data_IF_153781065152
#
_entry.id   IF_153781065152
#
_cell.length_a   1.000
_cell.length_b   1.000
_cell.length_c   1.000
_cell.angle_alpha   90.00
_cell.angle_beta   90.00
_cell.angle_gamma   90.00
#
_symmetry.space_group_name_H-M   'P 1'
#
loop_
_entity.id
_entity.type
_entity.pdbx_description
1 polymer ?
#
# COMPACT_ATOMS: atom_id res chain seq x y z
N UNK A 1 53.06 -15.83 32.92
CA UNK A 1 52.14 -17.04 31.84
C UNK A 1 50.43 -16.59 31.88
N UNK A 2 50.30 -17.12 32.90
CA UNK A 2 48.58 -17.04 33.10
C UNK A 2 47.83 -15.98 33.27
N UNK A 3 48.50 -14.38 33.31
CA UNK A 3 47.51 -13.34 33.51
C UNK A 3 47.62 -12.91 32.11
N UNK A 4 48.80 -12.96 31.17
CA UNK A 4 48.65 -13.05 29.52
C UNK A 4 47.11 -13.95 29.03
N UNK A 5 47.28 -15.12 29.85
CA UNK A 5 46.34 -16.04 28.81
C UNK A 5 45.00 -15.52 29.11
N UNK A 6 44.70 -15.21 30.70
CA UNK A 6 43.34 -14.72 30.94
C UNK A 6 42.98 -13.12 30.29
N UNK A 7 43.76 -12.05 29.75
CA UNK A 7 43.38 -11.21 29.09
C UNK A 7 43.29 -11.59 27.53
N UNK A 8 44.00 -12.47 26.96
CA UNK A 8 43.96 -12.88 25.35
C UNK A 8 42.26 -13.70 25.62
N UNK A 9 42.15 -14.45 26.30
CA UNK A 9 40.65 -14.75 26.16
C UNK A 9 39.90 -13.85 26.85
N UNK A 10 39.74 -12.81 27.50
CA UNK A 10 38.68 -11.73 27.47
C UNK A 10 38.82 -10.97 26.36
N UNK A 11 39.64 -10.43 25.53
CA UNK A 11 39.97 -10.31 24.56
C UNK A 11 39.55 -10.95 23.21
N UNK A 12 39.02 -11.91 23.20
CA UNK A 12 38.39 -12.93 22.53
C UNK A 12 37.10 -13.01 22.63
N UNK A 13 36.54 -13.00 23.99
CA UNK A 13 35.18 -13.24 24.37
C UNK A 13 34.40 -11.37 24.24
N UNK A 14 35.35 -10.54 24.30
CA UNK A 14 34.86 -8.90 23.85
C UNK A 14 34.89 -9.19 22.25
N UNK A 15 35.07 -9.73 21.14
CA UNK A 15 35.30 -9.69 19.91
C UNK A 15 34.38 -10.42 19.33
N UNK A 16 34.13 -11.50 20.37
CA UNK A 16 33.00 -12.64 19.61
C UNK A 16 31.69 -11.70 19.82
N UNK A 17 31.33 -10.71 21.28
CA UNK A 17 30.26 -10.42 21.36
C UNK A 17 30.13 -9.18 21.00
N UNK A 18 31.00 -8.71 20.23
CA UNK A 18 31.30 -7.42 19.19
C UNK A 18 30.63 -8.01 17.97
N UNK A 19 31.11 -8.56 17.26
CA UNK A 19 30.92 -9.30 16.00
C UNK A 19 29.42 -10.15 16.11
N UNK A 20 28.84 -10.67 17.65
CA UNK A 20 27.21 -10.94 17.29
C UNK A 20 26.26 -9.69 17.28
N UNK A 21 26.63 -9.01 18.19
CA UNK A 21 26.13 -7.69 18.44
C UNK A 21 25.74 -6.96 16.82
N UNK A 22 26.66 -6.80 16.38
CA UNK A 22 27.01 -6.67 14.88
C UNK A 22 26.13 -7.63 13.74
N UNK A 23 26.09 -8.66 13.91
CA UNK A 23 25.85 -9.36 13.11
C UNK A 23 24.13 -9.39 13.57
N UNK A 24 23.92 -9.28 14.66
CA UNK A 24 22.27 -8.88 15.32
C UNK A 24 21.71 -7.69 14.53
N UNK A 25 22.36 -6.60 14.93
CA UNK A 25 22.18 -5.47 14.11
C UNK A 25 21.95 -5.23 12.77
N UNK A 26 22.99 -6.25 12.03
CA UNK A 26 22.34 -6.30 10.25
C UNK A 26 21.62 -6.92 10.20
N UNK A 27 21.14 -8.33 10.79
CA UNK A 27 20.48 -9.02 10.97
C UNK A 27 18.59 -8.03 11.63
N UNK A 28 18.74 -7.24 12.09
CA UNK A 28 17.39 -6.42 12.40
C UNK A 28 17.09 -5.42 11.51
N UNK A 29 18.64 -5.02 10.61
CA UNK A 29 18.37 -3.54 9.61
C UNK A 29 17.94 -4.48 8.09
N UNK A 30 17.26 -6.03 8.45
CA UNK A 30 17.00 -6.41 6.97
C UNK A 30 17.80 -6.54 5.95
N UNK A 31 17.74 -6.92 5.04
CA UNK A 31 18.51 -7.26 3.66
C UNK A 31 18.45 -5.93 2.96
N UNK A 32 20.03 -5.04 2.90
CA UNK A 32 20.05 -3.85 2.58
C UNK A 32 19.02 -4.10 1.06
N UNK A 33 18.29 -2.61 0.63
CA UNK A 33 18.14 -3.11 -0.26
C UNK A 33 18.33 -1.61 -0.93
N UNK A 34 19.27 -2.42 -2.45
CA UNK A 34 20.25 -1.94 -2.81
C UNK A 34 19.46 -0.42 -2.61
N UNK A 35 20.37 0.62 -2.82
CA UNK A 35 20.20 2.38 -3.04
C UNK A 35 18.99 2.25 -4.27
N UNK A 36 18.12 2.31 -4.52
CA UNK A 36 16.95 2.73 -5.88
C UNK A 36 17.40 4.13 -5.63
N UNK A 37 18.13 4.21 -6.83
CA UNK A 37 18.36 5.95 -7.69
C UNK A 37 17.08 6.47 -7.57
N UNK A 38 16.72 7.66 -7.57
CA UNK A 38 15.74 8.55 -7.90
C UNK A 38 15.18 7.95 -8.88
N UNK A 39 14.01 7.44 -9.27
CA UNK A 39 13.30 7.73 -10.36
C UNK A 39 12.97 9.27 -11.24
N UNK A 40 13.91 8.54 -12.13
CA UNK A 40 13.63 10.11 -13.13
C UNK A 40 12.48 10.91 -12.77
N UNK A 41 12.34 12.40 -12.81
CA UNK A 41 11.43 13.24 -13.15
C UNK A 41 10.31 12.54 -13.84
N UNK A 42 8.78 12.45 -13.54
CA UNK A 42 7.70 11.74 -13.56
C UNK A 42 7.48 12.64 -15.02
N UNK A 43 7.64 12.29 -16.16
CA UNK A 43 7.55 12.90 -17.82
C UNK A 43 5.79 13.48 -17.51
N UNK A 44 5.17 14.27 -17.85
CA UNK A 44 4.11 14.61 -17.92
C UNK A 44 3.30 13.75 -18.85
N UNK A 45 2.32 12.86 -17.74
CA UNK A 45 1.74 11.92 -18.19
C UNK A 45 0.57 12.52 -19.77
N UNK A 46 0.67 12.47 -20.27
CA UNK A 46 -0.38 12.63 -21.66
C UNK A 46 -1.66 11.73 -20.80
N UNK A 47 -2.75 12.97 -20.84
CA UNK A 47 -4.25 12.21 -20.46
C UNK A 47 -4.52 11.10 -21.62
N UNK A 48 -4.54 9.79 -20.70
CA UNK A 48 -4.93 8.42 -21.51
C UNK A 48 -6.73 8.88 -22.13
N UNK A 49 -6.71 8.35 -23.45
CA UNK A 49 -8.06 8.11 -23.98
C UNK A 49 -9.17 8.50 -23.27
N UNK A 50 -10.27 8.51 -23.36
CA UNK A 50 -11.90 8.45 -22.72
C UNK A 50 -12.15 6.87 -22.93
N UNK A 51 -11.72 6.08 -21.67
CA UNK A 51 -12.04 4.65 -22.04
C UNK A 51 -13.86 4.78 -21.77
N UNK A 52 -14.69 3.96 -22.40
CA UNK A 52 -16.20 3.76 -22.17
C UNK A 52 -15.89 2.39 -22.56
N UNK A 53 -16.69 2.12 -21.18
CA UNK A 53 -16.93 0.84 -21.01
C UNK A 53 -17.72 -0.18 -21.82
N UNK A 54 -17.55 -1.34 -22.66
CA UNK A 54 -18.34 -2.19 -23.84
C UNK A 54 -19.65 -2.14 -22.61
N UNK A 55 -20.53 -2.13 -23.72
CA UNK A 55 -22.07 -2.80 -23.23
C UNK A 55 -21.87 -4.18 -23.04
N UNK A 56 -22.02 -4.82 -21.70
CA UNK A 56 -22.69 -6.03 -21.96
C UNK A 56 -21.42 -7.04 -21.06
N UNK A 57 -20.29 -6.74 -20.23
CA UNK A 57 -19.86 -7.52 -19.54
C UNK A 57 -20.29 -7.35 -18.17
N UNK A 58 -21.44 -7.73 -17.69
CA UNK A 58 -21.48 -8.23 -16.50
C UNK A 58 -20.46 -9.04 -15.70
N UNK A 59 -19.27 -8.69 -15.72
CA UNK A 59 -18.76 -9.65 -14.41
C UNK A 59 -19.81 -10.15 -13.02
N UNK A 60 -19.94 -11.22 -13.07
CA UNK A 60 -20.52 -11.55 -12.24
C UNK A 60 -19.59 -11.16 -10.48
N UNK A 61 -19.23 -10.18 -10.40
CA UNK A 61 -18.50 -10.32 -9.01
C UNK A 61 -19.67 -9.48 -8.38
N UNK A 62 -18.70 -10.62 -6.89
CA UNK A 62 -19.85 -11.10 -5.54
C UNK A 62 -20.52 -8.73 -5.14
N UNK A 63 -21.48 -8.43 -5.44
CA UNK A 63 -22.16 -7.71 -5.65
C UNK A 63 -21.31 -6.88 -4.59
N UNK A 64 -19.95 -5.98 -4.84
CA UNK A 64 -19.36 -4.67 -4.18
C UNK A 64 -20.29 -3.21 -4.93
N UNK A 65 -21.20 -3.03 -3.56
CA UNK A 65 -22.05 -1.66 -4.47
C UNK A 65 -20.93 -0.58 -4.87
N UNK A 66 -21.05 -0.04 -5.93
CA UNK A 66 -20.25 1.27 -6.51
C UNK A 66 -21.05 2.08 -5.05
N UNK A 67 -20.18 2.73 -4.68
CA UNK A 67 -20.27 3.77 -3.14
C UNK A 67 -19.35 4.96 -3.28
N UNK A 68 -20.14 5.90 -3.41
CA UNK A 68 -19.68 7.34 -3.32
C UNK A 68 -19.77 7.93 -1.68
N UNK A 69 -18.62 8.33 -1.23
CA UNK A 69 -18.87 8.96 0.20
C UNK A 69 -18.65 10.31 0.20
N UNK A 70 -19.41 10.67 -0.67
CA UNK A 70 -19.82 13.38 -0.70
C UNK A 70 -18.50 13.65 -0.25
N UNK A 71 -17.12 13.29 -0.38
CA UNK A 71 -15.63 13.84 -0.99
C UNK A 71 -15.59 13.75 -2.62
N UNK A 72 -15.27 14.92 -3.29
CA UNK A 72 -15.02 15.16 -4.57
C UNK A 72 -13.75 13.77 -4.46
N UNK A 73 -14.32 12.94 -5.61
CA UNK A 73 -13.05 12.23 -6.19
C UNK A 73 -11.81 13.16 -6.56
N UNK A 74 -10.94 12.50 -7.08
CA UNK A 74 -9.57 13.45 -7.40
C UNK A 74 -10.35 13.34 -9.06
N UNK A 75 -9.18 14.50 -9.90
CA UNK A 75 -9.75 14.62 -11.21
C UNK A 75 -8.88 13.45 -11.51
N UNK A 76 -9.51 12.78 -12.65
CA UNK A 76 -9.04 11.30 -13.41
C UNK A 76 -8.99 10.06 -12.81
N UNK A 77 -8.93 9.24 -13.32
CA UNK A 77 -9.53 7.83 -12.96
C UNK A 77 -8.22 6.78 -13.44
N UNK A 78 -7.55 5.88 -12.69
CA UNK A 78 -6.87 4.69 -13.18
C UNK A 78 -7.32 4.27 -14.84
N UNK A 79 -6.91 3.69 -15.68
CA UNK A 79 -7.08 2.97 -16.75
C UNK A 79 -6.51 1.76 -16.29
N UNK A 80 -6.62 0.72 -14.99
CA UNK A 80 -6.18 -0.48 -15.21
C UNK A 80 -4.65 -0.88 -14.97
N UNK A 81 -3.94 -0.02 -15.37
CA UNK A 81 -2.14 -0.92 -15.87
C UNK A 81 -1.70 -0.24 -14.66
N UNK A 82 -1.46 1.30 -14.57
CA UNK A 82 -0.83 1.79 -13.07
C UNK A 82 -1.82 2.48 -11.66
N UNK A 83 -1.47 2.79 -10.83
CA UNK A 83 -2.62 4.04 -9.97
C UNK A 83 -1.83 5.42 -10.67
N UNK A 84 -2.97 6.29 -10.60
CA UNK A 84 -3.01 7.49 -11.28
C UNK A 84 -2.60 8.30 -10.01
N UNK A 85 -1.78 9.02 -10.19
CA UNK A 85 -1.76 9.99 -8.70
C UNK A 85 -2.06 11.59 -9.35
N UNK A 86 -2.49 12.49 -9.37
CA UNK A 86 -3.09 13.78 -9.84
C UNK A 86 -2.60 14.97 -8.68
N UNK A 87 -2.06 16.21 -9.33
CA UNK A 87 -1.79 17.17 -7.96
C UNK A 87 -3.26 17.43 -7.39
N UNK A 88 -3.08 18.22 -5.90
CA UNK A 88 -4.08 18.62 -5.27
C UNK A 88 -4.55 19.68 -5.84
N UNK A 89 -5.91 20.23 -6.55
CA UNK A 89 -6.26 21.14 -6.45
C UNK A 89 -5.95 22.41 -5.91
N UNK A 90 -5.71 23.20 -6.88
CA UNK A 90 -6.02 24.85 -5.92
C UNK A 90 -7.00 24.71 -5.24
N UNK A 91 -6.74 25.41 -3.74
CA UNK A 91 -7.83 25.77 -2.98
C UNK A 91 -8.23 24.87 -1.86
N UNK A 92 -8.15 23.51 -2.39
CA UNK A 92 -8.14 22.06 -1.44
C UNK A 92 -7.47 22.39 0.06
N UNK A 93 -8.13 22.89 0.90
CA UNK A 93 -7.31 23.04 2.39
C UNK A 93 -7.33 21.48 3.11
N UNK A 94 -6.44 21.65 4.00
CA UNK A 94 -6.93 20.74 5.31
C UNK A 94 -8.23 20.67 5.74
N UNK A 95 -9.04 19.23 6.47
CA UNK A 95 -9.88 19.13 7.05
C UNK A 95 -9.93 18.21 7.98
N UNK A 96 -10.96 18.34 8.84
CA UNK A 96 -11.04 17.55 10.14
C UNK A 96 -11.94 16.36 9.72
N UNK A 97 -11.38 15.01 9.82
CA UNK A 97 -12.30 13.45 10.23
C UNK A 97 -11.97 12.75 10.97
N UNK A 98 -13.19 12.22 11.61
CA UNK A 98 -12.70 11.83 12.98
C UNK A 98 -11.46 11.94 14.13
N UNK A 99 -11.79 13.26 14.05
CA UNK A 99 -10.97 13.98 15.37
C UNK A 99 -9.48 14.08 14.80
N UNK A 100 -8.93 13.66 13.30
CA UNK A 100 -7.62 13.77 12.97
C UNK A 100 -8.03 14.92 11.88
N UNK A 101 -6.86 16.08 11.39
CA UNK A 101 -6.20 16.37 10.38
C UNK A 101 -6.13 15.84 9.76
N UNK A 102 -7.00 15.78 8.06
CA UNK A 102 -6.25 15.62 7.08
C UNK A 102 -5.35 16.40 5.99
N UNK A 103 -4.60 16.15 5.75
CA UNK A 103 -3.74 17.15 4.42
C UNK A 103 -3.89 16.18 3.34
N UNK A 104 -4.50 16.52 2.56
CA UNK A 104 -4.39 15.98 0.60
C UNK A 104 -2.73 16.13 0.70
N UNK A 105 -2.41 14.97 0.03
CA UNK A 105 -1.14 14.90 -1.00
C UNK A 105 -0.76 14.99 -2.33
N UNK A 106 -2.16 14.06 -2.93
CA UNK A 106 -2.09 13.93 -4.25
C UNK A 106 -3.64 13.19 -4.28
N UNK A 107 -4.34 13.34 -5.64
CA UNK A 107 -5.79 12.61 -5.88
C UNK A 107 -4.76 11.45 -6.13
N UNK A 108 -5.87 10.32 -6.02
CA UNK A 108 -5.27 8.75 -5.75
C UNK A 108 -6.16 8.06 -6.52
N UNK A 109 -5.93 7.49 -7.70
CA UNK A 109 -7.42 6.28 -8.38
C UNK A 109 -6.65 5.12 -8.65
N UNK A 110 -6.86 3.59 -8.14
CA UNK A 110 -6.29 2.77 -9.01
C UNK A 110 -7.15 1.32 -8.87
N UNK A 111 -7.32 0.58 -10.40
CA UNK A 111 -7.96 -0.37 -10.19
C UNK A 111 -6.66 -1.80 -10.69
N UNK A 112 -7.52 -2.55 -9.15
CA UNK A 112 -6.78 -3.97 -8.44
C UNK A 112 -7.53 -4.65 -8.13
N UNK A 113 -6.59 -5.95 -8.02
CA UNK A 113 -6.97 -7.35 -7.64
C UNK A 113 -6.47 -7.45 -6.02
N UNK A 114 -7.44 -7.28 -5.03
CA UNK A 114 -7.15 -7.24 -3.99
C UNK A 114 -6.74 -8.90 -3.88
N UNK A 115 -5.46 -8.81 -3.03
CA UNK A 115 -4.30 -10.18 -2.95
C UNK A 115 -4.69 -10.43 -1.47
N UNK A 116 -5.12 -9.88 -0.79
CA UNK A 116 -5.51 -9.68 1.11
C UNK A 116 -6.09 -8.44 1.68
N UNK A 117 -7.00 -9.15 2.03
CA UNK A 117 -7.30 -7.38 3.37
C UNK A 117 -7.90 -8.03 4.60
N UNK A 118 -7.51 -7.22 5.61
CA UNK A 118 -7.46 -6.86 6.99
C UNK A 118 -8.32 -5.96 7.55
N UNK A 119 -9.03 -6.35 8.73
CA UNK A 119 -9.61 -5.51 9.41
C UNK A 119 -8.84 -5.64 10.21
N UNK A 120 -8.78 -4.10 11.08
CA UNK A 120 -8.66 -4.18 12.39
C UNK A 120 -9.92 -2.79 12.79
N UNK A 121 -9.30 -3.20 14.69
CA UNK A 121 -10.50 -2.61 15.36
C UNK A 121 -9.75 -2.41 16.63
N UNK A 122 -8.39 -2.72 17.23
CA UNK A 122 -7.62 -2.38 18.56
C UNK A 122 -6.66 -1.70 18.56
N UNK A 123 -6.02 -1.75 17.12
CA UNK A 123 -5.25 -0.34 17.22
C UNK A 123 -5.10 0.89 17.13
N UNK A 124 -4.23 1.72 17.34
CA UNK A 124 -4.49 3.46 17.49
C UNK A 124 -5.10 3.80 15.53
N UNK A 125 -4.98 3.38 14.55
CA UNK A 125 -5.10 3.71 13.05
C UNK A 125 -6.03 3.04 13.54
N UNK A 126 -7.25 1.99 13.86
CA UNK A 126 -8.18 1.56 13.62
C UNK A 126 -9.54 2.12 13.47
N UNK A 127 -9.63 2.85 14.25
CA UNK A 127 -10.45 4.53 14.61
C UNK A 127 -10.48 4.91 13.38
N UNK A 128 -9.50 5.60 12.23
CA UNK A 128 -9.57 6.48 11.10
C UNK A 128 -9.51 5.37 10.24
N UNK A 129 -8.34 4.28 9.92
CA UNK A 129 -8.32 3.32 8.67
C UNK A 129 -8.68 1.75 9.70
N UNK A 130 -9.74 1.79 9.33
CA UNK A 130 -10.49 0.27 10.13
C UNK A 130 -9.82 -1.13 8.87
N UNK A 131 -9.78 -0.53 8.02
CA UNK A 131 -9.42 -1.97 6.70
C UNK A 131 -7.90 -1.61 5.95
N UNK A 132 -6.99 -2.26 5.66
CA UNK A 132 -6.19 -2.45 4.86
C UNK A 132 -5.96 -3.93 3.86
N UNK A 133 -6.34 -3.18 2.48
CA UNK A 133 -6.10 -3.86 1.66
C UNK A 133 -4.54 -3.56 0.70
N UNK A 134 -4.40 -5.28 0.76
CA UNK A 134 -3.59 -5.24 -0.27
C UNK A 134 -3.50 -5.89 -1.86
N UNK A 135 -3.17 -4.59 -2.12
CA UNK A 135 -3.61 -4.05 -3.87
C UNK A 135 -2.77 -4.67 -4.89
N UNK A 136 -3.08 -5.43 -6.21
CA UNK A 136 -2.15 -5.33 -6.92
C UNK A 136 -2.67 -5.09 -8.20
N UNK A 137 -2.14 -4.57 -9.19
CA UNK A 137 -2.02 -4.03 -10.05
C UNK A 137 -1.42 -4.43 -11.44
N UNK A 138 -1.50 -3.40 -12.82
CA UNK A 138 -0.78 -4.56 -13.82
C UNK A 138 -0.83 -6.06 -14.76
N UNK A 139 0.18 -6.32 -14.40
CA UNK A 139 0.62 -7.66 -14.68
C UNK A 139 -0.02 -8.66 -13.72
N UNK A 140 0.34 -7.60 -12.25
CA UNK A 140 -0.01 -8.77 -10.98
C UNK A 140 -1.41 -9.21 -10.85
N UNK A 141 -2.20 -8.27 -11.12
CA UNK A 141 -3.46 -9.10 -11.37
C UNK A 141 -3.69 -10.02 -11.67
N UNK A 142 -2.90 -10.95 -12.81
CA UNK A 142 -3.19 -11.96 -13.40
C UNK A 142 -3.23 -13.05 -11.72
N UNK A 143 -4.48 -13.96 -12.01
CA UNK A 143 -4.34 -15.14 -11.22
C UNK A 143 -3.80 -16.34 -10.97
N UNK A 144 -2.60 -16.17 -11.82
CA UNK A 144 -1.97 -17.42 -11.74
C UNK A 144 -0.55 -16.63 -11.43
N UNK A 145 -0.43 -15.79 -11.11
CA UNK A 145 0.71 -14.90 -10.30
C UNK A 145 0.47 -14.49 -8.67
N UNK A 146 -1.55 -14.05 -9.06
CA UNK A 146 -1.63 -14.32 -7.69
C UNK A 146 -1.60 -15.42 -6.67
N UNK A 147 -1.92 -16.20 -7.03
CA UNK A 147 -2.09 -17.93 -6.53
C UNK A 147 -0.74 -18.45 -6.34
N UNK A 148 0.17 -17.79 -6.99
CA UNK A 148 1.93 -18.35 -7.09
C UNK A 148 2.74 -17.67 -5.56
N UNK A 149 2.17 -16.25 -5.34
CA UNK A 149 2.34 -15.24 -4.09
C UNK A 149 1.49 -15.98 -3.09
N UNK A 150 2.14 -16.44 -1.85
CA UNK A 150 1.71 -16.50 -0.44
C UNK A 150 1.73 -15.27 0.30
N UNK A 151 0.42 -14.18 0.24
CA UNK A 151 0.42 -13.18 0.38
C UNK A 151 0.04 -13.11 2.16
N UNK A 152 0.25 -12.81 3.05
CA UNK A 152 0.08 -12.15 4.50
C UNK A 152 -0.25 -11.17 4.84
N UNK A 153 -0.95 -10.51 5.63
CA UNK A 153 -1.02 -9.38 6.43
C UNK A 153 -1.10 -9.16 8.02
N UNK A 154 0.03 -7.74 8.93
CA UNK A 154 -0.07 -8.34 10.21
C UNK A 154 0.34 -7.13 9.84
N UNK A 155 -0.05 -6.23 11.90
CA UNK A 155 0.70 -5.27 12.59
C UNK A 155 0.89 -4.17 11.22
N UNK A 156 -0.33 -3.77 10.11
CA UNK A 156 -0.37 -3.26 9.48
C UNK A 156 0.64 -3.29 8.07
N UNK A 157 1.50 -3.98 7.80
CA UNK A 157 2.04 -4.72 7.27
C UNK A 157 1.41 -5.48 6.09
N UNK A 158 1.70 -5.70 4.80
CA UNK A 158 1.91 -6.87 4.08
C UNK A 158 3.41 -7.64 3.60
N UNK A 159 2.75 -9.07 3.92
CA UNK A 159 4.08 -10.07 3.23
C UNK A 159 3.89 -10.47 2.23
N UNK A 160 4.98 -10.95 1.34
CA UNK A 160 4.66 -11.83 -0.39
C UNK A 160 5.63 -12.69 -0.02
N UNK A 161 5.96 -14.34 -0.11
CA UNK A 161 6.84 -14.85 -0.75
C UNK A 161 6.18 -15.95 -1.76
N UNK A 162 7.02 -16.58 -2.72
CA UNK A 162 6.66 -17.50 -3.37
C UNK A 162 7.54 -18.80 -3.21
N UNK A 163 7.19 -19.89 -3.48
CA UNK A 163 7.43 -21.38 -3.41
C UNK A 163 8.25 -21.65 -5.06
N UNK A 164 9.79 -21.97 -5.64
CA UNK A 164 10.44 -22.18 -6.90
C UNK A 164 10.32 -21.63 -7.72
N UNK A 165 9.76 -21.29 -8.73
CA UNK A 165 10.21 -20.12 -9.96
C UNK A 165 9.53 -18.93 -9.57
N UNK A 166 10.11 -17.50 -9.75
CA UNK A 166 9.91 -16.40 -9.17
C UNK A 166 8.74 -16.15 -10.47
N UNK A 167 7.57 -15.71 -9.79
CA UNK A 167 6.21 -15.67 -10.40
C UNK A 167 6.58 -14.12 -11.92
N UNK A 168 7.01 -13.06 -11.25
CA UNK A 168 7.41 -12.13 -11.62
C UNK A 168 8.49 -11.27 -10.84
N UNK A 169 9.52 -10.73 -11.69
CA UNK A 169 10.71 -10.39 -11.01
C UNK A 169 10.15 -9.16 -10.15
N UNK A 170 10.80 -9.48 -9.17
CA UNK A 170 10.97 -8.92 -7.26
C UNK A 170 10.61 -7.56 -7.61
N UNK A 171 11.15 -6.68 -8.34
CA UNK A 171 11.13 -5.06 -8.75
C UNK A 171 9.75 -4.64 -9.33
N UNK A 172 9.00 -5.75 -10.42
CA UNK A 172 8.21 -5.56 -10.47
C UNK A 172 6.73 -5.82 -9.72
N UNK A 173 6.82 -6.77 -8.80
CA UNK A 173 6.15 -7.30 -8.18
C UNK A 173 5.95 -6.49 -7.02
N UNK A 174 7.29 -5.45 -6.20
CA UNK A 174 7.15 -4.18 -5.86
C UNK A 174 6.83 -2.97 -6.39
N UNK A 175 6.97 -2.87 -7.48
CA UNK A 175 6.22 -1.28 -8.55
C UNK A 175 4.88 -1.45 -8.56
N UNK A 176 4.13 -3.15 -8.77
CA UNK A 176 3.00 -3.14 -8.93
C UNK A 176 1.72 -3.86 -7.86
N UNK A 177 2.32 -3.57 -6.27
CA UNK A 177 1.33 -4.35 -5.11
C UNK A 177 2.27 -3.10 -3.93
N UNK A 178 0.89 -2.81 -3.47
CA UNK A 178 1.16 -2.45 -1.89
C UNK A 178 0.00 -2.47 -1.24
N UNK A 179 0.71 -2.75 0.28
CA UNK A 179 -0.57 -2.50 1.12
C UNK A 179 -0.51 -1.11 1.31
N UNK A 180 -2.26 -1.03 1.67
CA UNK A 180 -2.87 0.39 1.48
C UNK A 180 -4.10 0.86 2.48
N UNK A 181 -3.54 1.35 3.37
CA UNK A 181 -4.89 1.80 4.70
C UNK A 181 -5.68 2.59 4.33
N UNK A 182 -7.24 1.92 4.41
CA UNK A 182 -8.48 2.68 3.93
C UNK A 182 -8.69 3.40 5.03
N UNK A 183 -8.81 4.96 4.61
CA UNK A 183 -9.36 5.72 5.56
C UNK A 183 -11.30 5.97 4.76
N UNK A 184 -11.89 5.58 5.24
CA UNK A 184 -13.67 5.89 5.08
C UNK A 184 -13.91 6.99 5.02
N UNK A 185 -14.63 7.88 4.04
CA UNK A 185 -15.34 9.37 3.83
C UNK A 185 -16.60 9.27 4.81
N UNK A 186 -17.13 7.69 4.31
CA UNK A 186 -18.31 8.02 5.36
C UNK A 186 -18.87 6.39 5.60
N UNK A 187 -20.07 6.13 6.62
CA UNK A 187 -20.00 5.13 6.53
C UNK A 187 -20.61 3.93 5.49
N UNK A 188 -21.10 4.21 4.37
CA UNK A 188 -21.65 3.90 3.06
C UNK A 188 -20.02 3.50 2.89
N UNK A 189 -18.88 3.93 2.59
CA UNK A 189 -17.96 3.58 2.40
C UNK A 189 -17.05 2.64 3.20
N UNK A 190 -17.43 2.88 4.51
CA UNK A 190 -17.02 1.77 5.72
C UNK A 190 -17.45 0.47 5.50
N UNK A 191 -18.51 0.78 4.68
CA UNK A 191 -19.43 -0.44 4.99
C UNK A 191 -18.79 -1.25 3.79
N UNK A 192 -18.68 -0.74 2.61
CA UNK A 192 -18.16 -0.92 1.37
C UNK A 192 -16.92 -1.74 1.20
N UNK A 193 -15.68 -0.88 2.25
CA UNK A 193 -14.42 -1.76 2.66
C UNK A 193 -14.44 -3.03 3.48
N UNK A 194 -15.58 -3.28 4.14
CA UNK A 194 -15.27 -3.82 4.97
C UNK A 194 -16.16 -4.99 4.48
N UNK A 195 -16.58 -5.06 3.59
CA UNK A 195 -17.03 -6.00 2.71
C UNK A 195 -16.23 -6.71 1.38
N UNK A 196 -15.13 -5.91 1.41
CA UNK A 196 -13.80 -6.43 0.42
C UNK A 196 -13.16 -7.80 0.71
N UNK A 197 -13.18 -8.82 -0.32
CA UNK A 197 -12.43 -9.78 0.48
C UNK A 197 -11.11 -9.99 -0.76
N UNK A 198 -10.07 -11.24 -0.90
CA UNK A 198 -9.38 -11.51 -1.51
C UNK A 198 -10.01 -12.12 -2.70
N UNK A 199 -9.57 -11.40 -3.61
CA UNK A 199 -9.96 -11.96 -5.33
C UNK A 199 -11.10 -11.07 -6.09
N UNK A 200 -11.64 -9.91 -5.18
CA UNK A 200 -12.27 -8.89 -5.79
C UNK A 200 -11.17 -7.93 -6.54
N UNK A 201 -11.97 -7.73 -7.35
CA UNK A 201 -11.38 -6.48 -8.45
C UNK A 201 -12.23 -4.95 -7.93
N UNK A 202 -11.23 -4.16 -7.65
CA UNK A 202 -11.59 -2.84 -7.37
C UNK A 202 -11.09 -1.92 -8.00
N UNK A 203 -11.93 -0.81 -8.11
CA UNK A 203 -11.67 0.77 -8.26
C UNK A 203 -11.84 1.23 -7.01
N UNK A 204 -10.41 2.04 -6.26
CA UNK A 204 -10.64 2.98 -5.00
C UNK A 204 -9.49 4.64 -6.03
N UNK A 205 -10.95 5.47 -5.43
CA UNK A 205 -10.56 6.84 -5.76
C UNK A 205 -10.41 7.52 -4.63
N UNK A 206 -9.57 8.05 -4.50
CA UNK A 206 -9.69 8.74 -3.12
C UNK A 206 -8.27 10.16 -3.16
N UNK A 207 -7.85 10.22 -1.60
CA UNK A 207 -6.67 11.59 -1.93
C UNK A 207 -5.68 10.79 -0.65
N UNK A 208 -4.62 10.57 -1.18
CA UNK A 208 -3.14 10.30 -0.45
C UNK A 208 -3.26 11.58 0.70
N UNK A 209 -2.68 10.95 1.84
CA UNK A 209 -2.99 12.29 2.82
C UNK A 209 -2.20 11.93 3.78
N UNK A 210 -1.63 12.93 4.58
CA UNK A 210 -1.42 13.29 6.07
C UNK A 210 -1.99 13.50 6.74
N UNK A 211 -2.18 12.38 8.14
CA UNK A 211 -3.19 12.52 9.08
C UNK A 211 -2.62 13.00 10.51
N UNK A 212 -3.22 13.81 11.05
CA UNK A 212 -2.03 14.61 12.51
C UNK A 212 -3.45 14.62 13.21
N UNK A 213 -3.29 13.93 14.01
CA UNK A 213 -3.68 13.88 16.05
C UNK A 213 -3.77 15.26 16.78
N UNK A 214 -4.07 15.32 17.53
CA UNK A 214 -4.03 16.91 18.41
C UNK A 214 -3.19 16.44 19.10
N UNK A 215 -2.53 15.10 19.65
CA UNK A 215 -1.64 14.62 20.79
C UNK A 215 -0.39 14.58 19.69
N UNK A 216 -0.42 14.93 18.87
CA UNK A 216 0.99 15.18 17.84
C UNK A 216 1.55 14.28 17.11
N UNK A 217 0.47 12.98 17.15
CA UNK A 217 1.09 11.59 16.37
C UNK A 217 0.54 12.20 14.84
N UNK A 218 1.40 11.64 14.03
CA UNK A 218 1.30 11.77 12.28
C UNK A 218 1.04 10.66 11.53
N UNK A 219 0.50 10.59 10.39
CA UNK A 219 0.78 9.15 9.47
C UNK A 219 0.79 9.94 8.15
N UNK A 220 2.00 9.95 7.34
CA UNK A 220 1.96 9.85 6.17
C UNK A 220 2.04 8.86 5.24
N UNK A 221 1.20 9.00 3.82
CA UNK A 221 0.69 8.25 2.93
C UNK A 221 2.60 8.38 2.31
N UNK A 222 2.74 7.31 1.54
CA UNK A 222 4.00 7.06 0.51
C UNK A 222 2.99 8.20 -0.62
N UNK A 223 3.80 8.71 -1.45
CA UNK A 223 3.65 9.36 -2.86
C UNK A 223 4.44 8.46 -3.88
N UNK A 224 5.59 7.72 -3.40
CA UNK A 224 6.14 6.76 -4.50
C UNK A 224 5.60 5.24 -4.65
N UNK A 225 5.46 4.80 -6.25
CA UNK A 225 5.27 3.27 -6.02
C UNK A 225 6.58 1.92 -5.86
N UNK A 226 7.86 2.57 -5.94
CA UNK A 226 8.71 1.81 -5.74
C UNK A 226 9.36 1.54 -4.50
N UNK A 227 8.42 2.63 -3.45
CA UNK A 227 9.66 2.38 -1.75
C UNK A 227 8.81 1.18 -1.10
N UNK A 228 9.99 0.51 -0.37
CA UNK A 228 9.60 -0.21 0.57
C UNK A 228 9.75 -0.02 2.16
N UNK A 229 9.70 -0.58 3.29
CA UNK A 229 9.88 -0.13 4.21
C UNK A 229 9.27 0.62 5.19
N UNK A 230 9.87 0.94 6.38
CA UNK A 230 8.45 1.90 7.15
C UNK A 230 8.33 3.17 6.00
N UNK A 231 6.93 3.49 6.05
CA UNK A 231 6.53 4.56 5.36
C UNK A 231 6.27 4.52 3.65
N UNK A 232 6.61 3.31 3.46
CA UNK A 232 6.08 2.91 2.11
C UNK A 232 4.76 2.36 1.35
N UNK A 233 3.75 2.44 2.65
CA UNK A 233 2.45 1.94 2.61
C UNK A 233 1.81 3.39 2.09
N UNK A 234 0.76 3.34 1.57
CA UNK A 234 -0.64 4.45 0.74
C UNK A 234 -1.17 4.30 2.15
N UNK A 235 -1.53 5.64 2.25
CA UNK A 235 -2.56 5.95 3.59
C UNK A 235 -3.74 6.79 2.81
N UNK A 236 -5.03 6.51 2.53
CA UNK A 236 -5.97 6.91 1.40
C UNK A 236 -7.27 7.10 2.47
N UNK A 237 -7.22 8.40 2.01
CA UNK A 237 -9.20 8.91 2.05
C UNK A 237 -9.95 8.42 1.26
N UNK A 238 -10.77 7.61 1.59
CA UNK A 238 -11.40 6.87 0.51
C UNK A 238 -12.46 7.58 -0.48
N UNK A 239 -12.72 8.20 -0.65
CA UNK A 239 -14.27 9.06 -1.31
C UNK A 239 -15.19 7.81 -2.67
N UNK A 240 -14.56 6.99 -2.91
CA UNK A 240 -15.27 5.80 -4.01
C UNK A 240 -14.66 4.76 -3.99
N UNK A 241 -15.28 3.54 -3.87
CA UNK A 241 -15.46 2.45 -4.28
C UNK A 241 -16.43 1.87 -5.77
N UNK A 242 -15.68 1.68 -6.61
CA UNK A 242 -16.53 0.94 -7.52
C UNK A 242 -15.95 -0.28 -8.14
N UNK A 243 -16.79 -1.80 -8.23
CA UNK A 243 -15.90 -2.71 -9.24
C UNK A 243 -15.75 -2.84 -10.12
N UNK A 244 -14.40 -3.07 -10.62
CA UNK A 244 -14.34 -3.43 -12.02
C UNK A 244 -14.11 -4.67 -12.66
N UNK A 245 -14.52 -4.89 -14.07
CA UNK A 245 -14.24 -6.05 -14.46
C UNK A 245 -12.38 -6.83 -14.66
N UNK A 246 -12.42 -7.51 -14.43
CA UNK A 246 -11.30 -8.47 -14.68
C UNK A 246 -10.92 -8.53 -15.94
N UNK A 247 -9.77 -7.93 -16.89
CA UNK A 247 -9.93 -7.98 -17.66
C UNK A 247 -9.07 -9.04 -18.05
N UNK A 248 -9.64 -10.13 -18.56
CA UNK A 248 -8.93 -11.19 -19.10
C UNK A 248 -7.51 -10.95 -20.47
N UNK A 249 -6.71 -11.02 -19.71
CA UNK A 249 -4.91 -10.72 -20.37
C UNK A 249 -4.97 -11.96 -21.25
#
# INVERSE_FOLDING_TARGET
MWRVLKWLAMAAVLAAISLFAWYYVQALRGPHAAPVKPAAEAAALTPPPTWHAPAGVQAQQRGIPTVYGGCSPPPGKSLGSEPLQTPVPRGMQSFVHNNHRLKPLFGFSVDATVMSAKGYSTDREAKLAPVDLALAWGRMRDDAIIKALHVTQDQRWYHWRWYGKEPLPTAEIIRSSANMHMIPSNDAVRTALQGIQAGDDVRIDGWLIEARGADGWSWRSSTQRGDTGQGGCEVIYVCAVTPVPRNPQ
#
